data_IF_795266368214
#
_entry.id   IF_795266368214
#
_cell.length_a   1.000
_cell.length_b   1.000
_cell.length_c   1.000
_cell.angle_alpha   90.00
_cell.angle_beta   90.00
_cell.angle_gamma   90.00
#
_symmetry.space_group_name_H-M   'P 1'
#
loop_
_entity.id
_entity.type
_entity.pdbx_description
1 polymer ?
#
# COMPACT_ATOMS: atom_id res chain seq x y z
N UNK A 1 -3.66 -12.75 -9.12
CA UNK A 1 -3.84 -14.07 -8.67
C UNK A 1 -2.77 -14.72 -9.21
N UNK A 2 -2.32 -15.33 -10.92
CA UNK A 2 -1.57 -15.83 -10.85
C UNK A 2 -0.38 -15.63 -10.83
N UNK A 3 0.25 -14.23 -11.02
CA UNK A 3 1.45 -13.91 -10.72
C UNK A 3 1.67 -14.19 -8.94
N UNK A 4 1.06 -13.74 -8.04
CA UNK A 4 1.55 -14.41 -6.77
C UNK A 4 1.48 -15.89 -6.83
N UNK A 5 1.06 -16.56 -7.46
CA UNK A 5 1.46 -18.02 -7.38
C UNK A 5 2.42 -18.19 -7.77
N UNK A 6 3.08 -17.88 -9.01
CA UNK A 6 4.20 -18.14 -9.74
C UNK A 6 5.35 -17.27 -9.17
N UNK A 7 5.17 -16.03 -8.25
CA UNK A 7 6.05 -15.68 -7.10
C UNK A 7 6.51 -16.92 -5.76
N UNK A 8 5.34 -16.90 -5.60
CA UNK A 8 5.59 -18.26 -4.09
C UNK A 8 6.24 -18.85 -4.86
N UNK A 9 6.27 -19.56 -5.72
CA UNK A 9 6.60 -21.10 -6.13
C UNK A 9 7.80 -21.02 -6.01
N UNK A 10 8.37 -20.01 -6.97
CA UNK A 10 9.73 -19.47 -7.11
C UNK A 10 10.76 -18.96 -5.77
N UNK A 11 9.86 -18.15 -4.81
CA UNK A 11 9.88 -18.14 -3.49
C UNK A 11 10.71 -19.20 -2.74
N UNK A 12 9.86 -20.54 -2.89
CA UNK A 12 10.01 -21.51 -2.22
C UNK A 12 11.51 -22.54 -2.96
N UNK A 13 11.56 -22.60 -4.67
CA UNK A 13 12.35 -23.08 -5.37
C UNK A 13 13.97 -22.42 -5.21
N UNK A 14 13.87 -21.33 -4.42
CA UNK A 14 15.41 -20.54 -4.25
C UNK A 14 15.79 -21.06 -3.02
N UNK A 15 15.13 -21.51 -2.17
CA UNK A 15 15.29 -22.57 -0.77
C UNK A 15 15.23 -23.87 -1.21
N UNK A 16 15.31 -24.31 -2.43
CA UNK A 16 15.31 -25.60 -2.43
C UNK A 16 17.21 -26.13 -2.95
N UNK A 17 17.07 -27.24 -2.50
CA UNK A 17 19.13 -27.79 -3.27
C UNK A 17 18.69 -28.21 -4.56
N UNK A 18 17.27 -28.36 -4.91
CA UNK A 18 18.01 -28.44 -6.52
C UNK A 18 17.73 -27.06 -7.35
N UNK A 19 17.62 -26.12 -7.21
CA UNK A 19 18.11 -24.85 -7.41
C UNK A 19 19.71 -25.02 -7.15
N UNK A 20 20.00 -24.92 -5.76
CA UNK A 20 21.42 -24.74 -5.41
C UNK A 20 22.72 -26.32 -6.59
N UNK A 21 22.09 -27.48 -6.45
CA UNK A 21 22.66 -28.02 -7.50
C UNK A 21 22.37 -27.81 -9.16
N UNK A 22 21.81 -27.06 -9.40
CA UNK A 22 21.48 -27.01 -10.89
C UNK A 22 22.74 -25.75 -10.91
N UNK A 23 22.51 -25.02 -10.03
CA UNK A 23 23.66 -23.54 -10.05
C UNK A 23 25.06 -24.13 -10.11
N UNK A 24 25.19 -25.16 -9.85
CA UNK A 24 26.77 -26.19 -9.85
C UNK A 24 27.21 -26.50 -11.07
N UNK A 25 25.75 -26.73 -11.81
CA UNK A 25 26.21 -27.94 -13.22
C UNK A 25 25.88 -27.08 -14.26
N UNK A 26 25.56 -25.63 -13.98
CA UNK A 26 25.31 -24.93 -15.62
C UNK A 26 26.39 -24.58 -15.77
N UNK A 27 26.27 -24.33 -17.09
CA UNK A 27 27.29 -23.43 -17.72
C UNK A 27 26.98 -22.02 -17.59
N UNK A 28 27.65 -21.19 -18.36
CA UNK A 28 27.11 -19.59 -18.02
C UNK A 28 26.01 -19.26 -18.89
N UNK A 29 25.87 -19.92 -19.93
CA UNK A 29 24.59 -19.69 -20.20
C UNK A 29 23.33 -20.09 -20.03
N UNK A 30 22.99 -21.08 -19.81
CA UNK A 30 22.43 -22.10 -19.06
C UNK A 30 21.78 -21.09 -17.79
N UNK A 31 22.93 -20.51 -17.14
CA UNK A 31 22.85 -20.20 -16.21
C UNK A 31 22.41 -18.85 -16.06
N UNK A 32 22.33 -17.93 -17.57
CA UNK A 32 21.84 -16.61 -17.34
C UNK A 32 20.35 -17.11 -18.24
N UNK A 33 20.18 -18.31 -18.83
CA UNK A 33 18.67 -18.39 -19.19
C UNK A 33 17.74 -18.70 -17.71
N UNK A 34 18.21 -19.76 -16.79
CA UNK A 34 17.76 -19.67 -15.81
C UNK A 34 17.35 -18.53 -15.11
N UNK A 35 18.45 -17.54 -14.58
CA UNK A 35 18.01 -16.85 -14.09
C UNK A 35 17.55 -15.22 -14.61
N UNK A 36 17.09 -15.25 -15.72
CA UNK A 36 16.19 -14.43 -16.38
C UNK A 36 14.97 -15.06 -16.34
N UNK A 37 14.86 -16.92 -16.39
CA UNK A 37 13.84 -17.20 -16.65
C UNK A 37 12.41 -17.74 -15.01
N UNK A 38 13.69 -17.89 -13.94
CA UNK A 38 13.44 -18.43 -12.78
C UNK A 38 13.23 -17.64 -11.86
N UNK A 39 13.94 -18.56 -10.42
CA UNK A 39 14.44 -17.10 -9.14
C UNK A 39 15.21 -16.02 -9.37
N UNK A 40 16.55 -16.21 -10.08
CA UNK A 40 17.03 -15.00 -10.85
C UNK A 40 16.19 -13.37 -11.00
N UNK A 41 15.04 -13.58 -11.55
CA UNK A 41 14.37 -12.34 -11.69
C UNK A 41 13.63 -11.57 -10.89
N UNK A 42 12.70 -12.47 -9.97
CA UNK A 42 12.07 -12.32 -8.99
C UNK A 42 12.79 -12.03 -7.90
N UNK A 43 14.05 -12.15 -7.86
CA UNK A 43 15.41 -11.86 -6.57
C UNK A 43 15.69 -10.30 -7.14
N UNK A 44 15.84 -9.87 -8.44
CA UNK A 44 16.23 -9.12 -9.37
C UNK A 44 15.04 -8.17 -9.02
N UNK A 45 13.89 -8.63 -9.26
CA UNK A 45 12.42 -7.70 -8.68
C UNK A 45 12.54 -7.24 -7.27
N UNK A 46 13.18 -8.17 -6.46
CA UNK A 46 12.47 -7.91 -4.92
C UNK A 46 13.35 -6.86 -5.34
N UNK A 47 14.99 -7.09 -5.27
CA UNK A 47 15.79 -5.99 -4.58
C UNK A 47 15.52 -4.62 -5.59
N UNK A 48 15.21 -4.52 -6.58
CA UNK A 48 14.46 -3.20 -7.44
C UNK A 48 13.72 -2.45 -6.49
N UNK A 49 12.61 -3.26 -5.81
CA UNK A 49 11.52 -2.36 -4.97
C UNK A 49 12.49 -2.10 -3.93
N UNK A 50 13.27 -2.78 -3.01
CA UNK A 50 14.17 -2.56 -1.96
C UNK A 50 14.69 -1.65 -1.63
N UNK A 51 15.43 -1.29 -3.16
CA UNK A 51 16.06 -0.23 -3.64
C UNK A 51 15.35 0.83 -3.44
N UNK A 52 13.97 0.78 -3.62
CA UNK A 52 13.21 2.26 -3.84
C UNK A 52 12.38 2.72 -2.69
N UNK A 53 12.61 1.51 -1.63
CA UNK A 53 12.40 1.22 -0.35
C UNK A 53 13.62 2.39 0.62
N UNK A 54 15.04 1.45 0.27
CA UNK A 54 16.68 2.48 0.76
C UNK A 54 16.28 3.44 0.55
N UNK A 55 15.76 3.97 -0.66
CA UNK A 55 16.25 5.35 -1.30
C UNK A 55 15.34 6.39 -0.57
N UNK A 56 13.96 6.40 -0.97
CA UNK A 56 13.01 7.04 -0.12
C UNK A 56 13.50 7.36 1.79
N UNK A 57 13.65 5.99 2.42
CA UNK A 57 14.29 6.38 3.61
C UNK A 57 15.31 7.40 3.83
N UNK A 58 16.08 6.79 3.10
CA UNK A 58 17.87 6.73 3.05
C UNK A 58 17.94 8.70 2.84
N UNK A 59 16.39 8.99 1.72
CA UNK A 59 16.29 10.44 1.42
C UNK A 59 15.81 11.34 2.70
N UNK A 60 14.45 10.67 3.45
CA UNK A 60 14.11 10.76 4.52
C UNK A 60 14.98 10.96 5.62
N UNK A 61 16.01 10.54 5.90
CA UNK A 61 16.77 10.65 7.01
C UNK A 61 18.18 11.83 6.76
N UNK A 62 18.15 12.50 5.62
CA UNK A 62 18.95 12.81 4.85
C UNK A 62 18.21 14.49 5.43
N UNK A 63 17.08 14.71 4.59
CA UNK A 63 16.44 15.89 5.47
C UNK A 63 15.55 16.18 6.56
N UNK A 64 15.46 14.68 7.90
CA UNK A 64 15.02 14.93 9.05
C UNK A 64 16.33 15.50 9.80
N UNK A 65 17.56 14.80 9.02
CA UNK A 65 18.71 14.98 10.10
C UNK A 65 19.64 16.72 9.78
N UNK A 66 18.80 17.31 8.17
CA UNK A 66 19.61 18.78 8.53
C UNK A 66 20.72 18.80 7.33
N UNK A 67 21.08 17.03 7.70
CA UNK A 67 22.54 17.05 6.62
C UNK A 67 21.69 17.12 5.16
N UNK A 68 20.58 17.34 4.83
CA UNK A 68 20.18 17.95 3.11
C UNK A 68 20.71 19.32 3.11
N UNK A 69 20.20 20.34 3.71
CA UNK A 69 20.44 21.44 4.02
C UNK A 69 21.77 21.90 4.00
N UNK A 70 22.25 20.99 5.04
CA UNK A 70 24.38 21.36 5.32
C UNK A 70 24.51 21.11 3.81
N UNK A 71 24.50 20.14 3.31
CA UNK A 71 25.20 19.80 1.77
C UNK A 71 24.74 20.77 0.49
N UNK A 72 23.22 21.42 0.58
CA UNK A 72 22.80 22.74 -0.31
C UNK A 72 23.85 23.54 -0.07
N UNK A 73 24.39 24.12 1.17
CA UNK A 73 25.02 25.38 1.62
C UNK A 73 26.30 24.77 0.81
N UNK A 74 26.99 24.18 0.36
CA UNK A 74 28.19 23.54 -0.20
C UNK A 74 28.08 23.65 -1.77
N UNK A 75 28.59 24.78 -2.09
CA UNK A 75 28.45 25.36 -3.53
C UNK A 75 29.37 24.10 -4.81
N UNK A 76 30.21 23.56 -4.29
CA UNK A 76 30.59 22.63 -4.79
C UNK A 76 29.83 21.35 -4.83
N UNK A 77 29.08 20.92 -4.31
CA UNK A 77 27.97 20.07 -4.16
C UNK A 77 26.73 20.67 -4.91
N UNK A 78 25.93 21.71 -4.62
CA UNK A 78 24.64 22.16 -5.12
C UNK A 78 25.00 22.61 -7.02
N UNK A 79 26.24 22.71 -7.19
CA UNK A 79 26.29 23.46 -8.36
C UNK A 79 27.17 22.18 -9.64
N UNK A 80 27.28 21.05 -8.96
CA UNK A 80 27.76 20.31 -9.50
C UNK A 80 27.09 19.40 -10.62
N UNK A 81 27.23 20.15 -11.75
CA UNK A 81 26.08 19.80 -13.30
C UNK A 81 26.57 18.47 -13.81
N UNK A 82 28.20 17.46 -13.50
CA UNK A 82 27.99 16.33 -14.38
C UNK A 82 27.42 15.10 -12.99
N UNK A 83 27.29 15.78 -12.04
CA UNK A 83 26.45 14.35 -10.66
C UNK A 83 24.99 15.00 -11.24
N UNK A 84 24.80 16.28 -11.41
CA UNK A 84 23.04 16.81 -11.86
C UNK A 84 22.57 15.67 -13.41
N UNK A 85 23.46 15.70 -14.30
CA UNK A 85 22.95 14.67 -15.68
C UNK A 85 23.54 13.70 -15.44
N UNK A 86 23.99 13.44 -14.76
CA UNK A 86 24.50 11.27 -14.44
C UNK A 86 23.27 10.92 -13.93
N UNK A 87 22.12 11.54 -12.54
CA UNK A 87 21.30 11.15 -12.14
C UNK A 87 20.22 11.41 -13.31
N UNK A 88 19.89 12.53 -14.03
CA UNK A 88 19.16 12.98 -14.90
C UNK A 88 18.80 11.60 -15.85
N UNK A 89 20.44 11.07 -16.08
CA UNK A 89 20.00 10.49 -17.81
C UNK A 89 20.09 9.03 -16.72
N UNK A 90 20.72 8.61 -15.65
CA UNK A 90 19.91 7.79 -14.76
C UNK A 90 18.33 7.84 -14.78
N UNK A 91 17.92 8.27 -14.43
CA UNK A 91 15.73 8.74 -14.28
C UNK A 91 16.14 8.38 -15.55
N UNK A 92 15.97 8.75 -16.63
CA UNK A 92 15.48 8.64 -18.14
C UNK A 92 15.49 8.04 -18.74
N UNK A 93 16.96 7.05 -18.76
CA UNK A 93 17.33 5.57 -19.46
C UNK A 93 17.09 4.47 -18.74
N UNK A 94 16.35 4.75 -16.81
CA UNK A 94 16.16 3.78 -16.65
C UNK A 94 14.55 3.25 -16.41
N UNK A 95 14.00 4.80 -16.52
CA UNK A 95 12.23 4.76 -16.39
C UNK A 95 11.72 4.52 -18.40
N UNK A 96 11.45 2.91 -17.94
CA UNK A 96 10.63 1.66 -18.99
C UNK A 96 12.05 1.75 -19.67
N UNK A 97 12.52 2.47 -20.70
CA UNK A 97 13.24 2.79 -22.22
C UNK A 97 13.97 1.48 -22.24
N UNK A 98 14.99 1.29 -20.82
CA UNK A 98 15.84 -0.30 -21.62
C UNK A 98 15.07 -1.50 -21.32
N UNK A 99 14.13 -1.76 -20.43
CA UNK A 99 13.05 -2.46 -20.34
C UNK A 99 12.19 -3.14 -21.19
N UNK A 100 11.64 -2.18 -22.27
CA UNK A 100 11.00 -2.09 -23.16
C UNK A 100 11.97 -2.36 -24.39
N UNK A 101 12.98 -1.70 -24.44
CA UNK A 101 14.12 -2.32 -25.47
C UNK A 101 13.58 -3.46 -26.19
N UNK A 102 14.03 -4.56 -25.67
CA UNK A 102 14.39 -5.89 -25.76
C UNK A 102 13.09 -6.45 -26.83
N UNK A 103 12.05 -5.90 -25.94
CA UNK A 103 10.77 -6.19 -26.29
C UNK A 103 10.27 -5.28 -27.44
N UNK A 104 10.72 -3.92 -28.14
CA UNK A 104 10.85 -3.37 -29.20
C UNK A 104 11.26 -4.08 -30.46
N UNK A 105 12.76 -4.39 -29.87
CA UNK A 105 14.05 -5.06 -30.90
C UNK A 105 13.21 -6.31 -31.35
N UNK A 106 12.86 -7.24 -30.47
CA UNK A 106 11.56 -8.74 -31.18
C UNK A 106 10.97 -8.36 -31.70
N UNK A 107 9.79 -7.58 -31.74
CA UNK A 107 8.65 -7.31 -32.23
C UNK A 107 9.37 -6.59 -33.89
N UNK A 108 10.22 -5.51 -33.51
CA UNK A 108 10.93 -5.03 -34.28
C UNK A 108 11.25 -5.77 -35.60
N UNK A 109 12.26 -6.87 -35.43
CA UNK A 109 12.72 -7.89 -35.76
C UNK A 109 11.58 -8.78 -36.30
N UNK A 110 10.82 -9.38 -35.66
CA UNK A 110 9.90 -10.69 -36.00
C UNK A 110 8.91 -9.90 -37.21
N UNK A 111 8.38 -8.38 -37.00
CA UNK A 111 7.46 -8.05 -38.01
C UNK A 111 7.41 -6.61 -38.23
N UNK A 112 8.79 -6.01 -38.44
CA UNK A 112 9.00 -4.63 -38.98
C UNK A 112 8.93 -3.80 -37.81
N UNK A 113 9.63 -2.91 -37.86
CA UNK A 113 9.96 -1.56 -36.68
C UNK A 113 8.81 -0.33 -36.51
N UNK A 114 7.84 -0.35 -38.09
CA UNK A 114 6.85 0.51 -38.21
C UNK A 114 5.70 0.07 -37.08
N UNK A 115 5.51 -1.59 -37.32
CA UNK A 115 4.68 -2.35 -36.52
C UNK A 115 4.96 -2.24 -34.77
N UNK A 116 6.25 -2.39 -34.54
CA UNK A 116 6.88 -2.28 -33.30
C UNK A 116 6.65 -0.86 -32.88
N UNK A 117 6.66 0.27 -33.42
CA UNK A 117 6.17 1.42 -32.90
C UNK A 117 4.98 1.35 -32.85
N UNK A 118 3.86 1.03 -33.39
CA UNK A 118 2.65 1.28 -33.61
C UNK A 118 2.00 0.26 -32.47
N UNK A 119 2.64 -0.74 -32.06
CA UNK A 119 2.21 -1.49 -30.77
C UNK A 119 2.88 -1.38 -29.35
N UNK A 120 3.95 -0.18 -29.73
CA UNK A 120 4.20 0.47 -28.85
C UNK A 120 3.39 1.53 -28.11
N UNK A 121 3.28 2.17 -29.17
CA UNK A 121 2.48 3.35 -28.60
C UNK A 121 1.03 2.72 -28.06
N UNK A 122 0.13 1.96 -28.98
CA UNK A 122 -0.63 1.00 -28.14
C UNK A 122 -0.99 0.50 -26.81
N UNK A 123 0.13 -0.03 -26.79
CA UNK A 123 0.51 -0.80 -24.96
C UNK A 123 0.82 0.09 -24.17
N UNK A 124 1.12 1.67 -24.61
CA UNK A 124 1.23 2.47 -23.80
C UNK A 124 -0.39 3.37 -23.21
N UNK A 125 -1.13 3.72 -24.31
CA UNK A 125 -2.45 4.18 -24.73
C UNK A 125 -3.43 2.85 -23.50
N UNK A 126 -3.01 1.84 -23.59
CA UNK A 126 -3.42 0.87 -22.58
C UNK A 126 -3.08 0.64 -21.37
N UNK A 127 -2.46 1.75 -21.17
CA UNK A 127 -1.40 1.22 -19.55
C UNK A 127 -0.82 0.50 -19.21
N UNK A 128 -0.25 -0.42 -20.28
CA UNK A 128 0.44 -1.44 -19.77
C UNK A 128 1.92 -0.83 -18.71
N UNK A 129 2.44 0.11 -18.88
CA UNK A 129 3.62 0.45 -17.52
C UNK A 129 2.65 0.43 -16.05
N UNK A 130 1.17 1.26 -16.63
CA UNK A 130 0.06 0.61 -14.76
C UNK A 130 0.84 -0.65 -14.20
N UNK A 131 0.06 -1.62 -15.60
CA UNK A 131 -0.14 -3.25 -15.53
C UNK A 131 1.12 -3.60 -14.49
N UNK A 132 2.18 -3.55 -15.39
CA UNK A 132 3.40 -4.12 -15.12
C UNK A 132 4.21 -3.59 -14.21
N UNK A 133 3.91 -2.35 -13.28
CA UNK A 133 4.78 -1.59 -12.82
C UNK A 133 3.67 -2.60 -11.24
N UNK A 134 2.36 -2.34 -11.51
CA UNK A 134 1.32 -3.39 -10.41
C UNK A 134 2.03 -4.50 -10.11
N UNK A 135 2.26 -5.23 -11.22
CA UNK A 135 2.58 -6.71 -11.19
C UNK A 135 4.20 -6.70 -10.89
N UNK A 136 4.77 -6.08 -10.37
CA UNK A 136 6.10 -5.82 -10.21
C UNK A 136 5.95 -5.74 -8.34
N UNK A 137 4.81 -5.23 -8.04
CA UNK A 137 4.71 -4.90 -6.57
C UNK A 137 3.97 -6.70 -5.81
N UNK A 138 2.87 -7.61 -6.81
CA UNK A 138 2.77 -8.60 -7.10
C UNK A 138 3.64 -9.49 -6.12
N UNK A 139 4.61 -9.47 -7.45
CA UNK A 139 6.01 -10.47 -7.77
C UNK A 139 6.95 -10.35 -6.19
N UNK A 140 7.33 -9.31 -5.81
CA UNK A 140 7.95 -8.79 -4.98
C UNK A 140 7.28 -8.70 -3.86
N UNK A 141 5.85 -8.87 -2.86
CA UNK A 141 5.59 -9.21 -1.94
C UNK A 141 5.10 -10.62 -1.68
N UNK A 142 5.41 -11.55 -2.50
CA UNK A 142 4.67 -13.08 -2.55
C UNK A 142 6.10 -13.52 -2.26
N UNK A 143 7.16 -13.67 -3.78
CA UNK A 143 8.26 -13.73 -3.44
C UNK A 143 9.02 -13.48 -2.13
N UNK A 144 8.98 -11.99 -1.94
CA UNK A 144 9.86 -11.86 -0.22
C UNK A 144 9.09 -12.49 0.87
N UNK A 145 8.08 -12.46 1.02
CA UNK A 145 7.40 -13.04 1.77
C UNK A 145 7.54 -14.81 2.19
N UNK A 146 7.45 -15.46 1.51
CA UNK A 146 8.00 -16.95 0.96
C UNK A 146 9.14 -16.75 1.43
N UNK A 147 9.98 -16.35 0.88
CA UNK A 147 11.59 -15.89 1.16
C UNK A 147 11.67 -16.25 2.87
N UNK A 148 11.26 -15.08 3.75
CA UNK A 148 11.33 -14.87 4.69
C UNK A 148 10.49 -15.69 5.90
N UNK A 149 9.33 -16.36 5.60
CA UNK A 149 8.46 -16.99 6.39
C UNK A 149 8.16 -18.08 5.60
N UNK A 150 8.08 -18.26 4.55
CA UNK A 150 8.18 -19.42 3.81
C UNK A 150 6.13 -19.90 3.46
N UNK A 151 5.94 -20.76 3.75
CA UNK A 151 4.63 -21.02 3.83
C UNK A 151 3.06 -20.62 2.51
N UNK A 152 3.92 -21.03 1.18
CA UNK A 152 3.29 -20.86 0.10
C UNK A 152 2.12 -21.39 -0.18
N UNK A 153 0.69 -20.70 -0.06
CA UNK A 153 -0.51 -21.26 -0.18
C UNK A 153 -0.59 -21.21 -1.33
N UNK A 154 -1.51 -22.39 -2.05
CA UNK A 154 -2.09 -22.09 -3.16
C UNK A 154 -3.52 -21.65 -3.07
N UNK A 155 -2.97 -20.77 -4.35
CA UNK A 155 -4.31 -20.16 -4.62
C UNK A 155 -4.96 -20.25 -5.87
N UNK A 156 -6.49 -20.79 -6.45
CA UNK A 156 -7.00 -21.73 -7.42
C UNK A 156 -7.04 -20.45 -8.20
N UNK A 157 -6.35 -19.98 -9.21
CA UNK A 157 -6.78 -19.27 -10.63
C UNK A 157 -8.09 -20.08 -10.84
N UNK A 158 -9.35 -18.92 -11.35
CA UNK A 158 -10.22 -20.01 -12.02
C UNK A 158 -10.08 -19.92 -13.60
N UNK A 159 -9.95 -20.90 -14.26
CA UNK A 159 -10.56 -20.89 -15.40
C UNK A 159 -11.97 -20.44 -15.72
N UNK A 160 -12.58 -19.40 -15.85
CA UNK A 160 -13.83 -18.68 -16.05
C UNK A 160 -13.50 -17.40 -16.86
N UNK A 161 -14.80 -17.23 -17.48
CA UNK A 161 -14.77 -15.89 -18.16
C UNK A 161 -14.45 -14.61 -17.29
N UNK A 162 -13.36 -14.19 -17.68
CA UNK A 162 -12.08 -12.90 -16.98
C UNK A 162 -12.88 -11.96 -16.60
N UNK A 163 -14.31 -11.53 -16.72
CA UNK A 163 -14.70 -9.87 -17.47
C UNK A 163 -16.22 -10.09 -16.15
N UNK A 164 -15.83 -9.69 -15.12
CA UNK A 164 -16.91 -9.79 -13.96
C UNK A 164 -16.48 -8.51 -13.10
N UNK A 165 -16.82 -7.33 -12.92
CA UNK A 165 -16.83 -6.57 -11.84
C UNK A 165 -16.32 -7.21 -10.52
N UNK A 166 -15.77 -7.07 -9.64
CA UNK A 166 -14.82 -7.08 -8.46
C UNK A 166 -15.03 -6.24 -7.31
N UNK A 167 -15.60 -6.56 -6.30
CA UNK A 167 -16.06 -5.99 -5.47
C UNK A 167 -15.08 -4.74 -4.99
N UNK A 168 -15.19 -4.11 -4.83
CA UNK A 168 -14.32 -3.18 -3.38
C UNK A 168 -13.76 -3.76 -2.44
N UNK A 169 -14.25 -4.80 -1.87
CA UNK A 169 -14.01 -5.46 -0.85
C UNK A 169 -13.02 -6.87 -0.75
N UNK A 170 -13.20 -7.41 -2.30
CA UNK A 170 -12.65 -8.56 -2.88
C UNK A 170 -10.80 -8.17 -3.55
N UNK A 171 -10.94 -6.95 -3.73
CA UNK A 171 -10.00 -6.12 -4.47
C UNK A 171 -9.29 -5.81 -3.02
N UNK A 172 -10.38 -5.29 -1.95
CA UNK A 172 -9.25 -4.58 -1.14
C UNK A 172 -8.83 -5.52 0.17
N UNK A 173 -9.10 -7.18 0.07
CA UNK A 173 -8.68 -8.41 0.89
C UNK A 173 -7.67 -8.80 -0.05
N UNK A 174 -7.43 -8.55 -1.41
CA UNK A 174 -6.44 -9.64 -2.04
C UNK A 174 -5.26 -8.03 -2.35
N UNK A 175 -5.23 -7.24 -2.30
CA UNK A 175 -4.16 -6.03 -2.33
C UNK A 175 -3.78 -5.37 -1.09
N UNK A 176 -4.75 -5.06 -0.02
CA UNK A 176 -4.44 -4.50 1.41
C UNK A 176 -3.04 -4.67 1.80
N UNK A 177 -2.35 -5.95 1.52
CA UNK A 177 -0.71 -6.11 2.55
C UNK A 177 0.19 -5.93 1.19
N UNK A 178 -0.11 -6.56 0.31
CA UNK A 178 1.04 -6.31 -1.10
C UNK A 178 1.35 -5.47 -1.71
N UNK A 179 0.14 -4.08 -1.68
CA UNK A 179 -0.07 -3.15 -2.46
C UNK A 179 -0.48 -1.88 -1.38
N UNK A 180 -1.39 -1.39 -0.98
CA UNK A 180 -2.15 -0.93 -0.13
C UNK A 180 -1.32 0.40 0.69
N UNK A 181 -1.13 -1.25 1.58
CA UNK A 181 0.10 -0.67 2.79
C UNK A 181 0.77 -0.27 2.02
N UNK A 182 1.89 -0.74 1.39
CA UNK A 182 2.99 -0.10 0.85
C UNK A 182 3.00 0.93 -0.05
N UNK A 183 2.23 1.62 -0.73
CA UNK A 183 1.71 2.49 -1.56
C UNK A 183 1.73 3.59 -0.74
N UNK A 184 0.79 3.41 0.42
CA UNK A 184 0.46 4.36 1.59
C UNK A 184 1.87 4.86 2.35
N UNK A 185 2.71 3.84 2.41
CA UNK A 185 3.70 4.01 3.46
C UNK A 185 4.69 5.08 2.43
N UNK A 186 5.08 4.29 1.30
CA UNK A 186 5.61 4.85 0.34
C UNK A 186 5.40 6.64 -0.25
N UNK A 187 3.73 6.82 -0.33
CA UNK A 187 2.57 8.11 -0.23
C UNK A 187 3.42 8.87 0.82
N UNK A 188 3.40 8.95 2.04
CA UNK A 188 4.04 9.14 3.64
C UNK A 188 5.08 9.67 2.86
N UNK A 189 6.25 8.96 2.93
CA UNK A 189 7.46 8.75 2.75
C UNK A 189 7.64 10.18 1.62
N UNK A 190 7.36 10.22 0.77
CA UNK A 190 7.12 11.63 -0.59
C UNK A 190 6.34 12.16 0.04
N UNK A 191 5.06 12.60 0.63
CA UNK A 191 4.38 13.28 1.29
C UNK A 191 5.67 14.28 2.31
N UNK A 192 6.01 13.95 3.24
CA UNK A 192 6.75 13.87 4.08
C UNK A 192 8.67 14.48 3.45
N UNK A 193 8.92 14.14 2.50
CA UNK A 193 9.72 14.30 1.41
C UNK A 193 9.10 15.97 1.01
N UNK A 194 8.41 15.81 0.56
CA UNK A 194 7.82 17.17 -0.56
C UNK A 194 7.47 18.27 1.08
N UNK A 195 6.98 18.13 1.94
CA UNK A 195 7.51 19.17 3.18
C UNK A 195 8.11 19.97 3.68
N UNK A 196 9.14 18.94 3.58
CA UNK A 196 10.58 19.00 4.29
C UNK A 196 11.83 19.38 3.41
N UNK A 197 11.57 18.51 2.32
CA UNK A 197 12.53 18.32 1.53
C UNK A 197 13.21 19.94 0.78
N UNK A 198 14.19 20.59 0.93
CA UNK A 198 14.97 21.35 0.07
C UNK A 198 15.27 21.00 -1.16
N UNK A 199 14.61 21.71 -2.33
CA UNK A 199 14.89 21.11 -3.54
C UNK A 199 16.35 21.63 -3.80
N UNK A 200 17.61 21.17 -3.46
CA UNK A 200 19.07 21.65 -3.68
C UNK A 200 19.62 21.34 -5.14
N UNK A 201 18.61 20.75 -5.50
CA UNK A 201 19.08 20.18 -7.43
C UNK A 201 18.27 20.79 -8.13
N UNK A 202 17.58 21.82 -7.85
CA UNK A 202 16.69 22.55 -8.98
C UNK A 202 15.44 21.59 -8.98
N UNK A 203 14.49 22.14 -9.38
CA UNK A 203 13.02 21.75 -9.52
C UNK A 203 13.03 20.32 -10.87
N UNK A 204 13.86 20.76 -12.04
CA UNK A 204 13.73 19.74 -12.85
C UNK A 204 14.30 18.62 -12.30
N UNK A 205 15.68 18.38 -11.60
CA UNK A 205 15.89 16.97 -11.28
C UNK A 205 15.21 16.76 -10.33
N UNK A 206 14.31 17.28 -9.35
CA UNK A 206 13.77 16.93 -8.23
C UNK A 206 12.39 15.88 -9.06
N UNK A 207 11.46 16.53 -9.86
CA UNK A 207 10.55 16.38 -10.44
C UNK A 207 10.88 15.07 -11.53
N UNK A 208 12.10 15.03 -12.01
CA UNK A 208 12.53 13.31 -12.79
C UNK A 208 12.79 12.39 -11.58
N UNK A 209 13.38 12.43 -10.39
CA UNK A 209 13.61 11.59 -9.73
C UNK A 209 12.34 10.95 -8.91
N UNK A 210 11.14 12.08 -8.54
CA UNK A 210 10.05 12.07 -7.60
C UNK A 210 8.77 11.33 -8.39
N UNK A 211 8.73 11.78 -9.77
CA UNK A 211 7.26 11.68 -11.05
C UNK A 211 7.43 9.69 -10.76
N UNK A 212 8.63 9.19 -10.78
CA UNK A 212 8.84 8.18 -11.02
C UNK A 212 8.16 7.16 -9.50
N UNK A 213 8.66 7.40 -8.89
CA UNK A 213 7.84 7.03 -7.39
C UNK A 213 6.58 6.98 -7.28
N UNK A 214 6.40 8.37 -7.19
CA UNK A 214 4.58 9.10 -7.14
C UNK A 214 3.71 7.86 -8.75
N UNK A 215 4.53 7.81 -9.32
CA UNK A 215 3.82 6.98 -10.31
C UNK A 215 3.15 5.41 -10.01
N UNK A 216 4.75 4.49 -9.28
CA UNK A 216 4.52 3.72 -8.58
C UNK A 216 3.24 3.52 -7.59
N UNK A 217 3.25 4.55 -6.56
CA UNK A 217 2.41 4.88 -5.53
C UNK A 217 1.27 5.10 -6.27
N UNK A 218 0.58 5.68 -7.13
CA UNK A 218 -0.58 5.82 -8.07
C UNK A 218 -0.81 4.46 -8.30
N UNK A 219 -0.45 3.76 -9.05
CA UNK A 219 -0.22 2.09 -10.08
C UNK A 219 -1.02 1.50 -8.89
N UNK A 220 0.15 1.22 -7.39
CA UNK A 220 -0.40 0.41 -6.66
C UNK A 220 -1.51 0.92 -6.01
N UNK A 221 -1.87 1.82 -6.08
CA UNK A 221 -3.04 1.97 -5.01
C UNK A 221 -4.58 2.29 -6.01
N UNK A 222 -4.69 2.50 -7.36
CA UNK A 222 -5.71 2.31 -8.05
C UNK A 222 -5.51 1.49 -9.19
N UNK A 223 -4.75 0.71 -9.58
CA UNK A 223 -4.49 -0.11 -10.62
C UNK A 223 -5.76 -1.27 -10.66
N UNK A 224 -6.03 -1.74 -9.21
CA UNK A 224 -7.16 -3.05 -9.23
C UNK A 224 -8.43 -2.16 -9.43
N UNK A 225 -8.50 -0.95 -8.96
CA UNK A 225 -9.86 -0.65 -9.55
C UNK A 225 -9.85 0.24 -11.26
N UNK A 226 -8.78 0.36 -11.72
CA UNK A 226 -8.75 1.16 -12.71
C UNK A 226 -8.75 -0.20 -14.08
N UNK A 227 -8.14 -1.52 -13.59
CA UNK A 227 -8.20 -2.58 -14.19
C UNK A 227 -9.74 -3.49 -14.26
N UNK A 228 -10.51 -2.89 -13.09
CA UNK A 228 -11.95 -3.64 -13.09
C UNK A 228 -13.37 -3.21 -13.82
N UNK A 229 -13.47 -4.22 -14.81
CA UNK A 229 -14.19 -3.97 -15.25
C UNK A 229 -15.58 -3.03 -14.71
N UNK A 230 -16.36 -2.16 -14.98
CA UNK A 230 -17.34 -1.10 -14.42
C UNK A 230 -17.03 -0.61 -12.89
N UNK A 231 -15.52 -0.38 -13.02
CA UNK A 231 -14.69 0.19 -11.31
C UNK A 231 -15.16 1.59 -11.18
N UNK A 232 -15.52 2.22 -12.40
CA UNK A 232 -16.41 3.55 -11.94
C UNK A 232 -17.47 3.66 -12.18
N UNK A 233 -18.46 2.85 -12.61
CA UNK A 233 -19.59 2.91 -12.38
C UNK A 233 -20.67 3.32 -11.22
N UNK A 234 -20.87 4.17 -10.67
CA UNK A 234 -21.93 4.99 -9.56
C UNK A 234 -22.33 3.54 -8.93
N UNK A 235 -23.48 3.23 -9.41
CA UNK A 235 -24.33 2.14 -9.04
C UNK A 235 -23.56 1.00 -8.67
N UNK A 236 -22.40 0.61 -9.00
CA UNK A 236 -21.83 -0.59 -8.54
C UNK A 236 -20.66 0.00 -7.03
N UNK A 237 -20.48 0.81 -7.00
CA UNK A 237 -19.52 1.89 -6.18
C UNK A 237 -20.83 1.84 -4.69
N UNK A 238 -21.65 2.25 -5.00
CA UNK A 238 -22.51 2.39 -3.80
C UNK A 238 -22.76 1.16 -3.34
N UNK A 239 -23.13 0.05 -4.34
CA UNK A 239 -23.39 -1.16 -4.17
C UNK A 239 -22.04 -1.92 -3.68
N UNK A 240 -21.07 -1.63 -3.57
CA UNK A 240 -19.29 -1.49 -2.83
C UNK A 240 -19.39 -0.86 -1.65
N UNK A 241 -20.01 0.26 -1.74
CA UNK A 241 -19.43 0.70 -0.32
C UNK A 241 -20.38 -0.03 0.83
N UNK A 242 -21.46 -0.60 0.73
CA UNK A 242 -22.47 -1.22 1.89
C UNK A 242 -21.74 -2.55 1.87
N UNK A 243 -21.42 -3.49 0.55
CA UNK A 243 -20.98 -4.54 1.19
C UNK A 243 -19.20 -4.71 2.00
N UNK A 244 -18.71 -3.49 1.46
CA UNK A 244 -17.35 -3.24 2.37
C UNK A 244 -17.49 -2.75 3.74
N UNK A 245 -18.86 -1.74 3.69
CA UNK A 245 -19.16 -1.73 5.25
C UNK A 245 -19.64 -2.71 6.11
N UNK A 246 -20.69 -3.99 5.31
CA UNK A 246 -21.22 -4.82 5.92
C UNK A 246 -19.46 -5.82 6.51
N UNK A 247 -18.87 -6.17 5.76
CA UNK A 247 -17.55 -6.55 5.64
C UNK A 247 -16.71 -6.72 6.85
N UNK A 248 -16.47 -4.81 7.03
CA UNK A 248 -15.88 -4.47 8.18
C UNK A 248 -16.20 -4.74 9.39
N UNK A 249 -17.62 -4.61 9.51
CA UNK A 249 -18.49 -4.40 10.73
C UNK A 249 -18.89 -5.45 11.13
N UNK A 250 -18.68 -6.87 10.37
CA UNK A 250 -18.96 -8.02 10.49
C UNK A 250 -18.02 -9.03 11.42
N UNK A 251 -18.57 -9.66 12.94
CA UNK A 251 -17.59 -10.24 13.60
C UNK A 251 -17.35 -11.69 13.14
N UNK A 252 -15.91 -11.98 13.45
CA UNK A 252 -15.53 -13.30 12.90
C UNK A 252 -16.06 -14.71 14.10
N UNK A 253 -15.61 -15.72 13.64
CA UNK A 253 -15.95 -16.52 14.32
C UNK A 253 -15.56 -17.64 14.13
N UNK A 254 -15.08 -18.96 14.27
CA UNK A 254 -14.92 -20.77 13.95
C UNK A 254 -15.76 -20.79 13.07
N UNK A 255 -15.18 -20.68 11.68
CA UNK A 255 -15.86 -21.22 10.57
C UNK A 255 -16.73 -20.34 9.58
N UNK A 256 -16.02 -19.16 10.27
CA UNK A 256 -16.78 -17.71 9.42
C UNK A 256 -15.58 -17.12 8.20
N UNK A 257 -15.50 -17.55 6.84
CA UNK A 257 -14.89 -17.41 6.12
C UNK A 257 -14.22 -15.75 5.94
N UNK A 258 -13.30 -15.51 5.22
CA UNK A 258 -12.26 -14.52 4.91
C UNK A 258 -13.57 -13.34 4.54
N UNK A 259 -14.50 -13.85 3.41
CA UNK A 259 -15.15 -13.30 2.49
C UNK A 259 -16.39 -12.53 3.38
N UNK A 260 -16.52 -12.66 4.52
CA UNK A 260 -18.17 -12.02 5.17
C UNK A 260 -17.22 -11.01 6.18
N UNK A 261 -16.52 -11.80 6.74
CA UNK A 261 -15.56 -10.86 8.03
C UNK A 261 -14.51 -10.36 8.04
N UNK A 262 -14.50 -8.99 7.88
CA UNK A 262 -13.38 -8.75 8.45
C UNK A 262 -12.07 -9.67 9.11
N UNK A 263 -12.45 -9.82 10.36
CA UNK A 263 -11.62 -10.42 11.64
C UNK A 263 -11.21 -11.68 11.10
N UNK A 264 -11.88 -12.58 10.33
CA UNK A 264 -11.65 -14.00 10.01
C UNK A 264 -10.68 -13.42 9.33
N UNK A 265 -11.21 -12.28 8.11
CA UNK A 265 -9.65 -12.06 6.56
C UNK A 265 -8.46 -11.99 7.80
N UNK A 266 -8.09 -10.59 8.49
CA UNK A 266 -7.45 -10.37 9.33
C UNK A 266 -6.83 -11.56 9.93
N UNK A 267 -6.76 -12.70 10.47
CA UNK A 267 -6.70 -13.22 11.59
C UNK A 267 -5.56 -14.75 9.69
N UNK A 268 -6.51 -14.62 8.79
CA UNK A 268 -6.00 -15.50 7.76
C UNK A 268 -4.83 -14.66 7.67
N UNK A 269 -5.23 -13.37 7.16
CA UNK A 269 -3.65 -12.91 6.69
C UNK A 269 -2.43 -12.76 7.37
N UNK A 270 -2.36 -13.20 8.78
CA UNK A 270 -1.59 -13.33 9.34
C UNK A 270 -1.11 -14.47 9.92
N UNK A 271 -1.92 -15.86 9.44
CA UNK A 271 -1.46 -17.00 9.81
C UNK A 271 -0.35 -17.61 9.60
N UNK A 272 0.89 -17.13 8.57
CA UNK A 272 2.26 -17.10 7.90
C UNK A 272 3.00 -17.04 9.46
N UNK A 273 2.63 -15.52 10.10
CA UNK A 273 3.12 -15.11 11.05
C UNK A 273 3.55 -16.67 12.21
N UNK A 274 2.30 -17.68 12.25
CA UNK A 274 2.49 -18.79 13.38
C UNK A 274 3.05 -19.55 13.06
N UNK A 275 3.63 -19.25 12.03
CA UNK A 275 4.66 -20.73 11.44
C UNK A 275 6.10 -20.10 11.04
N UNK A 276 6.32 -18.65 11.28
CA UNK A 276 7.32 -17.92 10.92
C UNK A 276 8.66 -18.59 12.26
N UNK A 277 9.44 -18.81 11.85
CA UNK A 277 10.76 -19.03 12.58
C UNK A 277 11.10 -17.88 13.59
N UNK A 278 12.62 -18.52 14.64
CA UNK A 278 12.58 -16.92 15.32
C UNK A 278 13.13 -15.64 14.62
N UNK A 279 13.94 -16.00 13.76
CA UNK A 279 14.67 -15.41 12.72
C UNK A 279 13.68 -14.17 11.94
N UNK A 280 12.76 -15.18 11.39
CA UNK A 280 11.85 -14.32 10.86
C UNK A 280 11.17 -13.11 11.83
N UNK A 281 10.62 -13.98 13.04
CA UNK A 281 9.73 -12.99 13.75
C UNK A 281 11.22 -11.62 14.08
N UNK A 282 12.52 -11.93 14.28
CA UNK A 282 13.57 -10.75 14.30
C UNK A 282 13.12 -10.12 13.36
N UNK A 283 13.39 -10.58 12.33
CA UNK A 283 13.24 -9.31 10.83
C UNK A 283 12.05 -8.55 10.98
N UNK A 284 10.88 -9.03 11.14
CA UNK A 284 9.80 -8.16 11.11
C UNK A 284 9.55 -7.25 12.12
N UNK A 285 9.99 -7.55 13.54
CA UNK A 285 10.29 -6.14 14.43
C UNK A 285 11.40 -5.55 14.00
N UNK A 286 12.46 -6.34 13.47
CA UNK A 286 13.73 -4.68 13.07
C UNK A 286 13.17 -4.23 12.00
N UNK A 287 12.64 -4.28 10.84
CA UNK A 287 11.80 -3.75 10.05
C UNK A 287 11.23 -2.69 10.27
N UNK A 288 9.93 -3.27 11.40
CA UNK A 288 8.88 -2.22 11.96
C UNK A 288 9.57 -1.03 12.46
N UNK A 289 11.04 -1.20 13.35
CA UNK A 289 11.50 -0.18 13.95
C UNK A 289 11.47 1.10 13.36
N UNK A 290 11.98 1.07 11.50
CA UNK A 290 12.15 2.06 10.94
C UNK A 290 10.60 3.30 11.64
N UNK A 291 9.56 2.91 11.80
CA UNK A 291 8.22 3.63 11.97
C UNK A 291 8.83 4.63 13.50
N UNK A 292 9.63 4.14 13.88
CA UNK A 292 10.06 4.61 15.16
C UNK A 292 11.10 5.94 14.92
N UNK A 293 12.32 5.47 14.11
CA UNK A 293 13.15 6.30 14.00
C UNK A 293 12.38 7.68 12.91
N UNK A 294 11.38 7.00 12.16
CA UNK A 294 10.56 8.04 11.18
C UNK A 294 10.10 9.10 12.63
N UNK A 295 9.25 8.84 13.00
CA UNK A 295 8.59 9.55 14.28
C UNK A 295 9.74 10.34 15.00
N UNK A 296 11.02 9.76 15.20
CA UNK A 296 11.69 10.31 16.10
C UNK A 296 12.49 11.92 15.10
N UNK A 297 12.60 11.60 14.35
CA UNK A 297 13.21 12.69 12.99
C UNK A 297 11.90 13.63 12.94
N UNK A 298 10.86 13.15 12.72
CA UNK A 298 9.37 14.43 12.83
C UNK A 298 9.12 14.93 13.80
N UNK A 299 9.40 14.54 14.98
CA UNK A 299 9.09 15.06 16.43
C UNK A 299 10.68 16.26 16.43
N UNK A 300 11.07 15.83 16.21
CA UNK A 300 11.74 17.11 16.04
C UNK A 300 12.05 18.35 15.65
N UNK A 301 11.16 18.18 14.36
CA UNK A 301 10.77 19.41 13.84
C UNK A 301 9.59 20.59 14.21
N UNK A 302 9.08 19.75 14.73
CA UNK A 302 8.13 20.64 15.94
C UNK A 302 8.27 21.70 15.88
N UNK A 303 7.91 23.13 16.17
CA UNK A 303 7.83 24.23 16.52
C UNK A 303 7.86 24.37 18.31
N UNK A 304 7.24 23.71 18.47
CA UNK A 304 7.40 23.31 20.15
C UNK A 304 8.71 22.99 20.85
N UNK A 305 9.21 22.33 19.88
CA UNK A 305 10.49 21.70 20.51
C UNK A 305 11.87 21.99 19.79
N UNK A 306 11.38 23.49 19.01
CA UNK A 306 13.23 24.34 18.07
C UNK A 306 13.70 24.76 19.19
N UNK A 307 13.12 25.30 20.70
CA UNK A 307 14.02 25.70 21.45
C UNK A 307 14.52 24.71 22.59
N UNK A 308 14.29 23.34 22.62
CA UNK A 308 14.72 21.58 23.36
C UNK A 308 15.06 20.73 22.37
N UNK A 309 16.43 20.29 22.01
CA UNK A 309 16.02 19.35 21.22
C UNK A 309 16.72 18.29 21.82
N UNK A 310 16.28 17.77 23.23
CA UNK A 310 16.54 16.52 23.99
C UNK A 310 15.63 15.30 23.99
N UNK A 311 16.03 14.66 23.39
CA UNK A 311 15.73 12.82 23.70
C UNK A 311 14.71 13.15 24.60
N UNK A 312 14.42 13.72 25.52
CA UNK A 312 13.00 13.62 26.44
C UNK A 312 12.01 13.97 25.82
N UNK A 313 12.35 14.45 24.88
CA UNK A 313 10.81 15.30 23.62
C UNK A 313 10.47 14.19 22.63
N UNK A 314 11.44 13.44 22.74
CA UNK A 314 11.07 11.98 21.85
C UNK A 314 9.98 10.92 22.79
N UNK A 315 10.81 11.12 24.50
CA UNK A 315 10.35 10.72 25.29
C UNK A 315 8.96 10.80 26.00
N UNK A 316 8.80 12.02 25.84
CA UNK A 316 7.48 12.97 26.24
C UNK A 316 5.93 12.67 24.88
N UNK A 317 6.54 12.41 23.58
CA UNK A 317 5.73 12.42 22.42
C UNK A 317 5.19 10.99 23.07
N UNK A 318 5.51 9.96 23.65
CA UNK A 318 5.03 8.89 23.52
C UNK A 318 3.71 8.92 24.81
N UNK A 319 4.07 9.75 25.30
CA UNK A 319 2.63 9.80 26.26
C UNK A 319 1.12 10.16 25.07
N UNK A 320 1.37 10.65 24.16
CA UNK A 320 0.42 10.88 23.09
C UNK A 320 0.21 9.37 22.88
N UNK A 321 1.10 8.45 22.32
CA UNK A 321 0.32 7.01 21.94
C UNK A 321 -0.15 6.29 23.23
N UNK A 322 0.50 6.40 24.45
CA UNK A 322 -0.07 5.66 25.46
C UNK A 322 -1.77 6.44 25.75
N UNK A 323 -1.89 7.70 25.70
CA UNK A 323 -3.43 8.50 25.61
C UNK A 323 -4.22 7.89 24.53
N UNK A 324 -4.16 7.41 23.25
CA UNK A 324 -4.82 6.77 22.42
C UNK A 324 -4.80 5.73 22.89
N UNK A 325 -3.92 4.35 23.04
CA UNK A 325 -3.73 3.61 23.41
C UNK A 325 -4.59 3.11 24.67
N UNK A 326 -4.85 3.65 25.55
CA UNK A 326 -5.86 4.01 26.38
C UNK A 326 -6.68 4.35 25.95
N UNK A 327 -7.27 5.59 25.72
CA UNK A 327 -8.92 5.53 24.61
C UNK A 327 -9.27 4.50 23.44
N UNK A 328 -8.61 4.06 23.09
CA UNK A 328 -8.92 2.89 22.55
C UNK A 328 -9.26 1.59 22.69
N UNK A 329 -8.68 1.41 24.78
CA UNK A 329 -8.77 0.75 25.60
C UNK A 329 -10.29 0.66 25.87
N UNK A 330 -10.65 1.76 26.52
CA UNK A 330 -11.71 2.62 26.78
C UNK A 330 -12.98 2.33 25.60
N UNK A 331 -12.63 2.61 24.95
CA UNK A 331 -13.42 2.40 23.71
C UNK A 331 -13.91 0.68 23.05
N UNK A 332 -13.13 -0.05 23.24
CA UNK A 332 -13.03 -1.82 23.09
C UNK A 332 -13.95 -2.27 24.09
N UNK A 333 -13.41 -1.52 25.49
CA UNK A 333 -14.16 -2.38 26.70
C UNK A 333 -16.02 -1.63 26.71
N UNK A 334 -16.41 -0.52 26.43
CA UNK A 334 -17.20 0.01 27.01
C UNK A 334 -18.21 -1.06 25.18
N UNK A 335 -17.64 -0.84 24.03
CA UNK A 335 -18.35 -1.77 22.63
C UNK A 335 -18.66 -2.83 23.65
N UNK A 336 -18.08 -3.64 24.15
CA UNK A 336 -18.69 -5.48 24.77
C UNK A 336 -19.39 -5.14 25.63
N UNK A 337 -19.33 -4.28 26.69
CA UNK A 337 -19.99 -3.63 27.90
C UNK A 337 -21.65 -3.47 28.02
N UNK A 338 -21.11 -2.18 27.31
CA UNK A 338 -22.38 -1.42 26.94
C UNK A 338 -23.08 -1.47 25.68
N UNK A 339 -22.92 -1.80 24.58
CA UNK A 339 -23.51 -2.07 22.88
C UNK A 339 -24.36 -2.46 22.87
N UNK A 340 -25.07 -3.72 23.94
CA UNK A 340 -25.98 -4.60 23.66
C UNK A 340 -26.95 -4.24 24.97
N UNK A 341 -26.30 -3.69 26.05
CA UNK A 341 -27.48 -3.45 26.53
C UNK A 341 -27.90 -1.63 27.41
N UNK A 342 -27.03 -0.68 26.71
CA UNK A 342 -26.93 0.78 26.86
C UNK A 342 -26.32 1.51 25.63
N UNK A 343 -27.16 1.57 24.54
CA UNK A 343 -27.04 1.95 23.27
C UNK A 343 -26.76 3.84 23.69
N UNK A 344 -27.60 4.56 24.36
CA UNK A 344 -27.39 6.14 24.69
C UNK A 344 -26.56 5.96 25.50
N UNK A 345 -26.19 5.59 26.59
CA UNK A 345 -24.94 5.78 27.48
C UNK A 345 -23.31 5.27 26.50
N UNK A 346 -23.42 4.45 25.02
CA UNK A 346 -22.02 3.83 24.66
C UNK A 346 -21.96 5.15 23.82
N UNK A 347 -23.25 5.87 23.03
CA UNK A 347 -23.12 7.42 21.86
C UNK A 347 -22.47 8.43 23.00
N UNK A 348 -23.01 8.79 23.97
CA UNK A 348 -22.88 9.87 25.17
C UNK A 348 -21.28 9.61 25.58
N UNK A 349 -20.55 8.44 25.90
CA UNK A 349 -19.59 7.75 25.92
C UNK A 349 -18.44 8.47 25.12
N UNK A 350 -18.96 8.13 23.31
CA UNK A 350 -18.09 8.72 22.03
C UNK A 350 -18.27 10.20 21.83
N UNK A 351 -19.06 10.57 22.24
CA UNK A 351 -19.33 12.28 22.51
C UNK A 351 -18.65 12.92 23.28
N UNK A 352 -18.81 12.28 24.36
CA UNK A 352 -17.37 12.68 25.56
C UNK A 352 -16.05 12.33 25.08
N UNK A 353 -15.28 11.17 24.44
CA UNK A 353 -14.38 11.42 23.89
C UNK A 353 -14.06 11.97 22.76
N UNK A 354 -15.04 12.32 22.20
CA UNK A 354 -14.47 13.73 21.05
C UNK A 354 -14.52 15.09 21.35
N UNK A 355 -15.35 15.02 22.19
CA UNK A 355 -15.27 16.77 23.18
C UNK A 355 -14.14 17.10 23.47
N UNK A 356 -13.29 15.61 24.02
CA UNK A 356 -12.16 15.70 25.15
C UNK A 356 -10.95 15.75 23.82
N UNK A 357 -11.02 15.34 23.07
CA UNK A 357 -10.31 15.37 21.58
C UNK A 357 -10.26 16.79 21.06
N UNK A 358 -11.09 17.46 21.05
CA UNK A 358 -11.28 18.52 20.76
C UNK A 358 -10.48 19.73 21.54
N UNK A 359 -10.89 19.31 22.68
CA UNK A 359 -10.33 20.62 23.84
C UNK A 359 -8.74 20.10 24.15
N UNK A 360 -8.65 18.83 23.73
CA UNK A 360 -6.57 18.93 23.76
C UNK A 360 -6.62 19.88 22.19
N UNK A 361 -6.78 19.55 20.98
CA UNK A 361 -6.73 20.57 19.89
C UNK A 361 -6.54 21.99 20.52
N UNK A 362 -7.77 22.29 20.79
CA UNK A 362 -7.77 23.73 21.12
C UNK A 362 -6.58 24.24 22.09
N UNK A 363 -6.54 23.23 23.19
CA UNK A 363 -5.46 23.79 24.06
C UNK A 363 -3.68 23.84 23.81
N UNK A 364 -3.90 22.64 22.76
CA UNK A 364 -2.56 22.77 21.82
C UNK A 364 -2.19 23.97 20.75
N UNK A 365 -3.62 24.35 20.15
CA UNK A 365 -3.50 25.94 19.27
C UNK A 365 -3.48 27.06 20.32
N UNK A 366 -3.85 27.12 21.58
CA UNK A 366 -4.19 28.43 22.20
C UNK A 366 -3.02 28.53 23.36
N UNK A 367 -2.66 27.61 23.91
CA UNK A 367 -1.53 27.51 25.02
C UNK A 367 0.08 27.10 24.38
N UNK A 368 0.10 26.29 23.41
CA UNK A 368 1.24 25.52 22.67
C UNK A 368 1.51 26.38 21.52
N UNK A 369 0.65 27.08 21.17
CA UNK A 369 0.79 27.62 19.70
C UNK A 369 1.32 26.95 18.60
N UNK A 370 1.04 25.68 18.68
CA UNK A 370 0.92 25.04 17.67
C UNK A 370 0.23 25.17 16.18
N UNK A 371 1.26 25.51 14.79
CA UNK A 371 0.52 25.89 13.90
C UNK A 371 -0.17 24.69 13.07
N UNK A 372 -0.92 25.06 11.90
CA UNK A 372 -1.41 23.90 10.99
C UNK A 372 -0.66 22.59 10.70
N UNK A 373 0.58 23.40 10.57
CA UNK A 373 1.70 22.22 9.71
C UNK A 373 2.07 21.65 10.87
N UNK A 374 2.23 21.74 12.24
CA UNK A 374 2.63 20.85 13.50
C UNK A 374 1.48 20.03 13.47
N UNK A 375 0.42 19.99 13.36
CA UNK A 375 -0.70 19.17 13.48
C UNK A 375 -0.54 18.56 12.45
N UNK A 376 0.07 18.54 11.21
CA UNK A 376 0.03 17.82 10.02
C UNK A 376 1.44 16.68 10.18
N UNK A 377 2.13 17.19 10.85
CA UNK A 377 3.11 16.68 11.16
C UNK A 377 3.37 15.42 12.21
N UNK A 378 1.89 15.85 13.43
CA UNK A 378 1.83 14.99 14.27
C UNK A 378 1.22 13.85 13.50
N UNK A 379 0.13 13.98 12.75
CA UNK A 379 -0.51 13.00 12.09
C UNK A 379 0.33 12.20 11.35
N UNK A 380 1.21 12.42 10.78
CA UNK A 380 2.10 11.82 10.09
C UNK A 380 3.63 11.05 10.98
N UNK A 381 3.55 11.59 11.90
CA UNK A 381 4.46 11.46 12.79
C UNK A 381 3.94 9.97 13.69
N UNK A 382 2.78 9.74 14.19
CA UNK A 382 1.82 8.96 14.95
C UNK A 382 1.55 7.81 14.45
N UNK A 383 0.78 8.24 12.71
CA UNK A 383 -0.22 7.26 11.90
C UNK A 383 0.61 6.20 11.67
N UNK A 384 2.08 6.10 11.00
CA UNK A 384 3.49 4.89 11.27
C UNK A 384 3.57 4.55 12.42
N UNK A 385 3.93 5.42 13.14
CA UNK A 385 4.33 4.63 14.61
C UNK A 385 3.35 3.39 15.16
N UNK A 386 1.81 4.25 15.06
CA UNK A 386 0.74 3.50 15.48
C UNK A 386 0.73 2.26 14.47
N UNK A 387 0.92 2.45 13.44
CA UNK A 387 0.97 0.77 12.30
C UNK A 387 2.60 -0.35 13.26
N UNK A 388 3.67 0.69 13.12
CA UNK A 388 4.81 -0.20 13.44
C UNK A 388 4.78 -0.68 14.79
N UNK A 389 3.77 -0.33 16.10
CA UNK A 389 3.85 -0.82 17.18
C UNK A 389 2.59 -1.85 16.75
N UNK A 390 1.61 -2.17 15.90
CA UNK A 390 0.65 -3.37 15.74
C UNK A 390 1.60 -3.97 14.41
N UNK A 391 2.21 -4.34 13.67
CA UNK A 391 3.88 -4.89 13.65
C UNK A 391 4.20 -5.98 14.31
N UNK A 392 4.54 -4.97 15.45
CA UNK A 392 5.52 -5.35 16.07
C UNK A 392 4.49 -6.53 17.02
N UNK A 393 2.83 -6.18 17.84
CA UNK A 393 1.79 -6.55 18.14
C UNK A 393 1.85 -7.95 17.50
N UNK A 394 2.01 -7.81 16.12
CA UNK A 394 1.30 -9.07 15.73
C UNK A 394 2.47 -9.97 15.19
N UNK A 395 3.74 -9.73 15.12
CA UNK A 395 4.57 -10.49 15.37
C UNK A 395 4.71 -11.55 16.32
N UNK A 396 4.65 -10.63 17.71
CA UNK A 396 4.61 -10.78 19.18
C UNK A 396 3.42 -11.46 19.55
N UNK A 397 2.32 -11.99 18.83
CA UNK A 397 0.68 -12.45 18.90
C UNK A 397 0.93 -13.39 20.14
N UNK A 398 1.33 -14.31 20.62
CA UNK A 398 1.70 -15.53 21.61
C UNK A 398 1.49 -14.27 22.96
N UNK A 399 2.64 -13.39 23.26
CA UNK A 399 3.05 -12.87 24.33
C UNK A 399 1.81 -11.55 24.58
N UNK A 400 1.33 -11.33 23.10
CA UNK A 400 0.35 -9.78 23.35
C UNK A 400 -0.99 -10.70 24.30
N UNK A 401 -1.52 -11.55 23.33
CA UNK A 401 -2.34 -12.69 23.78
C UNK A 401 -2.43 -13.09 25.11
N UNK A 402 -1.29 -13.39 25.99
CA UNK A 402 -0.97 -13.84 27.37
C UNK A 402 -1.10 -12.39 28.16
N UNK A 403 -0.70 -11.59 27.92
CA UNK A 403 -0.90 -9.84 28.08
C UNK A 403 -2.71 -9.23 28.19
N UNK A 404 -3.62 -10.09 27.96
CA UNK A 404 -4.82 -9.40 27.61
C UNK A 404 -5.13 -8.44 26.76
N UNK A 405 -3.96 -7.94 25.47
CA UNK A 405 -3.57 -6.73 25.47
C UNK A 405 -4.93 -6.88 23.67
N UNK A 406 -4.46 -8.23 22.85
CA UNK A 406 -5.14 -8.61 21.46
C UNK A 406 -6.53 -7.98 21.52
N UNK A 407 -7.57 -7.76 22.31
CA UNK A 407 -9.00 -7.19 21.83
C UNK A 407 -8.19 -5.80 21.56
N UNK A 408 -7.49 -5.15 22.00
CA UNK A 408 -7.25 -3.42 21.75
C UNK A 408 -6.10 -3.57 20.58
N UNK A 409 -5.59 -4.09 20.27
CA UNK A 409 -4.67 -4.46 19.16
C UNK A 409 -5.66 -4.93 17.96
N UNK A 410 -6.27 -5.63 17.95
CA UNK A 410 -7.96 -6.06 16.79
C UNK A 410 -8.66 -4.50 16.46
N UNK A 411 -8.91 -3.64 17.60
CA UNK A 411 -9.75 -2.31 17.59
C UNK A 411 -8.57 -1.41 16.68
N UNK A 412 -7.65 -1.64 17.27
CA UNK A 412 -6.35 -0.69 16.25
C UNK A 412 -6.41 -1.12 14.96
N UNK A 413 -5.99 -2.05 14.46
CA UNK A 413 -6.43 -2.65 13.35
C UNK A 413 -7.16 -2.29 12.72
N UNK A 414 -8.48 -2.59 13.04
CA UNK A 414 -9.95 -2.28 12.19
C UNK A 414 -9.99 -0.95 12.01
N UNK A 415 -9.09 0.22 12.76
CA UNK A 415 -9.51 1.38 12.89
C UNK A 415 -8.39 1.66 11.56
N UNK A 416 -7.50 1.43 11.48
CA UNK A 416 -6.26 1.56 10.36
C UNK A 416 -6.93 0.73 8.94
N UNK A 417 -7.06 -0.16 9.21
CA UNK A 417 -8.58 -0.55 7.86
C UNK A 417 -9.40 -0.09 7.38
N UNK A 418 -10.20 0.56 8.37
CA UNK A 418 -11.31 1.50 7.66
C UNK A 418 -10.48 2.70 7.37
N UNK A 419 -9.79 3.38 7.36
CA UNK A 419 -9.00 4.49 7.44
C UNK A 419 -8.13 4.50 6.10
N UNK A 420 -7.60 3.20 5.83
CA UNK A 420 -7.04 2.80 3.95
C UNK A 420 -8.02 2.57 3.61
N UNK A 421 -9.23 1.71 3.76
CA UNK A 421 -10.65 2.20 3.13
C UNK A 421 -10.82 3.20 2.05
N UNK A 422 -10.91 4.10 3.17
CA UNK A 422 -11.78 5.19 3.11
C UNK A 422 -10.52 5.76 2.40
N UNK A 423 -9.46 6.28 2.39
CA UNK A 423 -8.68 6.78 1.82
C UNK A 423 -8.45 6.50 0.34
N UNK A 424 -8.89 5.01 -0.14
CA UNK A 424 -8.66 4.20 -1.26
C UNK A 424 -9.87 4.42 -1.94
N UNK A 425 -11.20 3.99 -1.10
CA UNK A 425 -12.61 4.39 -1.54
C UNK A 425 -12.97 5.77 -2.25
N UNK A 426 -12.28 6.95 -1.71
CA UNK A 426 -12.95 8.38 -1.60
C UNK A 426 -12.37 8.77 -3.19
N UNK A 427 -11.77 8.75 -3.63
CA UNK A 427 -10.86 8.52 -4.84
C UNK A 427 -11.92 8.00 -5.96
N UNK A 428 -11.99 7.09 -6.17
CA UNK A 428 -12.33 6.16 -6.92
C UNK A 428 -14.25 6.50 -6.65
N UNK A 429 -14.61 6.73 -5.53
CA UNK A 429 -16.46 7.31 -5.69
C UNK A 429 -16.29 8.59 -6.30
N UNK A 430 -15.27 9.26 -5.98
CA UNK A 430 -15.00 10.80 -6.58
C UNK A 430 -15.45 11.32 -8.39
N UNK A 431 -14.42 9.79 -8.88
CA UNK A 431 -14.41 9.60 -10.04
C UNK A 431 -15.26 9.15 -10.79
N UNK A 432 -16.14 8.12 -9.99
CA UNK A 432 -17.34 7.48 -10.67
C UNK A 432 -18.60 8.33 -10.73
N UNK A 433 -18.24 9.43 -9.84
CA UNK A 433 -19.46 10.33 -10.22
C UNK A 433 -19.45 10.97 -11.68
N UNK A 434 -18.20 11.14 -12.33
CA UNK A 434 -18.55 11.51 -13.68
C UNK A 434 -18.48 10.61 -14.45
N UNK A 435 -19.94 10.25 -15.47
CA UNK A 435 -19.98 9.63 -16.25
C UNK A 435 -18.84 9.41 -17.35
N UNK A 436 -18.14 10.15 -18.12
CA UNK A 436 -16.90 10.03 -18.96
C UNK A 436 -15.57 8.94 -18.31
N UNK A 437 -15.95 9.09 -17.03
CA UNK A 437 -14.72 8.00 -16.47
C UNK A 437 -14.85 7.05 -16.91
N UNK A 438 -15.87 6.36 -16.81
CA UNK A 438 -16.39 4.87 -17.00
C UNK A 438 -16.77 4.65 -18.32
N UNK A 439 -17.09 5.30 -19.34
CA UNK A 439 -16.58 5.30 -20.47
C UNK A 439 -15.15 5.33 -21.46
N UNK A 440 -14.96 6.23 -20.80
CA UNK A 440 -12.89 5.89 -21.27
C UNK A 440 -12.34 5.06 -20.73
N UNK A 441 -12.30 4.35 -19.56
CA UNK A 441 -12.28 3.14 -19.31
C UNK A 441 -12.12 1.92 -19.85
N UNK A 442 -13.89 1.86 -19.96
CA UNK A 442 -14.45 0.89 -21.11
C UNK A 442 -13.95 0.71 -22.36
N UNK A 443 -13.80 2.40 -23.12
CA UNK A 443 -13.08 1.87 -24.34
C UNK A 443 -11.96 1.77 -24.44
N UNK A 444 -10.59 2.33 -23.75
CA UNK A 444 -9.66 1.84 -23.57
C UNK A 444 -9.00 0.97 -23.13
N UNK A 445 -9.78 0.21 -22.09
CA UNK A 445 -9.50 -1.07 -21.80
C UNK A 445 -9.30 -2.24 -22.23
N UNK A 446 -10.51 -1.91 -22.83
CA UNK A 446 -11.74 -3.12 -23.32
C UNK A 446 -12.39 -3.52 -24.77
N UNK A 447 -12.15 -4.25 -24.98
CA UNK A 447 -12.43 -4.44 -26.92
C UNK A 447 -13.99 -4.14 -27.18
N UNK A 448 -14.68 -3.99 -28.48
CA UNK A 448 -16.02 -3.14 -29.20
C UNK A 448 -16.73 -4.96 -28.44
N UNK A 449 -16.19 -5.68 -28.51
CA UNK A 449 -17.21 -6.71 -28.16
C UNK A 449 -17.38 -7.10 -26.69
N UNK A 450 -16.79 -6.47 -25.82
CA UNK A 450 -16.73 -6.20 -24.09
C UNK A 450 -17.75 -5.10 -23.97
N UNK A 451 -17.80 -4.21 -24.91
CA UNK A 451 -18.34 -2.98 -24.58
C UNK A 451 -19.68 -3.60 -24.99
N UNK A 452 -20.54 -4.05 -25.65
CA UNK A 452 -21.57 -4.68 -26.59
C UNK A 452 -21.91 -5.67 -25.03
N UNK A 453 -21.37 -6.86 -24.76
CA UNK A 453 -22.03 -7.35 -23.56
C UNK A 453 -21.86 -6.81 -22.00
N UNK A 454 -21.28 -5.14 -22.21
CA UNK A 454 -21.93 -4.69 -20.77
C UNK A 454 -22.75 -3.59 -20.79
N UNK A 455 -23.02 -3.28 -21.97
CA UNK A 455 -24.11 -2.66 -22.48
C UNK A 455 -25.57 -3.75 -22.17
N UNK A 456 -25.71 -4.93 -22.59
CA UNK A 456 -26.55 -6.20 -22.28
C UNK A 456 -26.43 -6.56 -20.25
N UNK A 457 -25.44 -6.27 -20.19
CA UNK A 457 -25.54 -6.74 -18.61
C UNK A 457 -26.38 -5.69 -17.96
N UNK A 458 -25.78 -4.44 -18.15
CA UNK A 458 -26.55 -3.42 -17.52
C UNK A 458 -28.18 -3.26 -17.70
N UNK A 459 -28.95 -3.09 -19.68
CA UNK A 459 -29.95 -3.51 -19.35
C UNK A 459 -30.43 -4.53 -18.77
N UNK A 460 -29.92 -5.89 -18.51
CA UNK A 460 -30.37 -7.12 -17.72
C UNK A 460 -30.50 -6.71 -16.00
N UNK A 461 -29.67 -5.90 -15.57
CA UNK A 461 -29.47 -5.40 -14.56
C UNK A 461 -30.39 -4.70 -14.16
N UNK A 462 -30.75 -3.73 -15.14
CA UNK A 462 -32.18 -2.66 -14.49
C UNK A 462 -33.30 -3.25 -14.55
N UNK A 463 -33.68 -5.06 -15.33
CA UNK A 463 -34.67 -5.25 -15.52
C UNK A 463 -35.16 -6.36 -14.41
N UNK A 464 -33.94 -6.97 -13.53
CA UNK A 464 -33.80 -7.16 -12.01
C UNK A 464 -34.44 -6.15 -11.26
N UNK A 465 -34.12 -4.67 -11.05
CA UNK A 465 -34.29 -4.09 -10.08
C UNK A 465 -36.08 -3.84 -9.99
N UNK A 466 -36.22 -3.37 -11.62
CA UNK A 466 -37.50 -3.42 -11.79
C UNK A 466 -38.94 -4.60 -11.42
N UNK A 467 -38.28 -5.80 -11.51
CA UNK A 467 -39.47 -7.14 -10.97
C UNK A 467 -39.08 -7.19 -9.61
N UNK A 468 -38.15 -6.43 -8.48
CA UNK A 468 -37.93 -6.69 -7.20
C UNK A 468 -38.68 -5.69 -6.38
N UNK A 469 -38.77 -4.71 -7.27
CA UNK A 469 -40.15 -3.39 -6.63
C UNK A 469 -41.35 -3.60 -7.25
N UNK A 470 -41.77 -4.78 -8.27
CA UNK A 470 -43.21 -4.98 -8.25
C UNK A 470 -43.64 -6.62 -7.03
N UNK A 471 -42.73 -6.71 -6.65
CA UNK A 471 -42.84 -8.09 -5.23
C UNK A 471 -42.90 -7.45 -3.78
N UNK A 472 -43.27 -5.81 -3.92
CA UNK A 472 -43.17 -5.53 -2.75
C UNK A 472 -44.37 -4.81 -2.69
N UNK A 473 -45.26 -4.99 -3.61
CA UNK A 473 -47.07 -4.63 -3.34
C UNK A 473 -47.74 -5.62 -3.14
#
# INVERSE_FOLDING_TARGET
>A
MFEAKIANGNGEQTLSRDIYRLGHRFDFFRMMSCYFTTVGFYFSTLITVLTVYIFLYGRLYLVLSGLEQGLSTQKGIRDNTPLQIALASQSFVQIGFLMALPMLMEIGLERGFRTALSEFVLMQLQLAPVFFTFSLGTKTHYYGRTLLHGGAKYRSTGRGFVVFHAKFADNYRLYSRSHFVKGLEMMLLLVVYQIFGSAYRGVVAYLLITISMWFMVGTWLFAPFLFNPSGFEWQKIVDDWTDWNKWINNIGGIGVPAEKSWESWWEEEQEHLRHSGKRGIVVEILLSLRFFIYQYGLVYHLTITEKTKNFLVYGVSWLVIFLILFVMKTVSVGRRKFSASFQLMFRLIKGLIFLTFIAIIVILITLAHMTIQDIIVCILAFMPTGWGMLLIAQACKPVVHRAGFWGSVRTLARGYEIVMGLLLFTPVAFLAWFPFVSEFQTRMLFNQAFSRGLQISRILGGHRKDRSSRNKE
#
